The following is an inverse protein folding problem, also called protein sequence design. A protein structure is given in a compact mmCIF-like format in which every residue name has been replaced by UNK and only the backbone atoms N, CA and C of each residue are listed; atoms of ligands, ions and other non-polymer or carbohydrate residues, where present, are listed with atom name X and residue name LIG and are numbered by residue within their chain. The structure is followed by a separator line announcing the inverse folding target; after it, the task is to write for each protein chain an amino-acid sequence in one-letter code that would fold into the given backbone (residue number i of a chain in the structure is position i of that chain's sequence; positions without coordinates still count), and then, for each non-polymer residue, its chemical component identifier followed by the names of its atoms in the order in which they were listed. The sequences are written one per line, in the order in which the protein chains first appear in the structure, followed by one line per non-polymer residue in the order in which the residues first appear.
data_IF_598090395181
#
_entry.id   IF_598090395181
#
_cell.length_a   1.000
_cell.length_b   1.000
_cell.length_c   1.000
_cell.angle_alpha   90.00
_cell.angle_beta   90.00
_cell.angle_gamma   90.00
#
_symmetry.space_group_name_H-M   'P 1'
#
loop_
_entity.id
_entity.type
_entity.pdbx_description
1 polymer ?
#
# COMPACT_ATOMS: atom_id res chain seq x y z
N UNK A 1 9.19 -15.59 -5.94
CA UNK A 1 8.80 -14.34 -6.07
C UNK A 1 9.50 -12.97 -7.13
N UNK A 2 8.23 -12.70 -8.33
CA UNK A 2 8.87 -12.05 -9.08
C UNK A 2 8.89 -10.36 -8.62
N UNK A 3 9.28 -9.61 -9.27
CA UNK A 3 9.05 -7.66 -9.06
C UNK A 3 7.84 -7.84 -10.75
N UNK A 4 7.13 -7.06 -10.14
CA UNK A 4 6.10 -6.28 -10.81
C UNK A 4 6.07 -4.80 -10.95
N UNK A 5 5.45 -4.13 -11.58
CA UNK A 5 5.32 -3.11 -12.02
C UNK A 5 3.89 -2.52 -11.88
N UNK A 6 3.44 -2.35 -10.94
CA UNK A 6 2.22 -1.72 -10.68
C UNK A 6 1.68 -0.38 -11.13
N UNK A 7 0.23 -0.51 -12.04
CA UNK A 7 0.03 0.21 -12.74
C UNK A 7 -0.95 1.33 -11.45
N UNK A 8 -0.29 2.52 -12.01
CA UNK A 8 -1.86 3.88 -11.23
C UNK A 8 -1.61 4.90 -11.89
N UNK A 9 -2.64 5.48 -11.79
CA UNK A 9 -3.02 7.02 -12.38
C UNK A 9 -1.74 7.95 -11.81
N UNK A 10 -1.53 8.66 -12.52
CA UNK A 10 -0.63 10.06 -12.12
C UNK A 10 -1.12 10.67 -11.42
N UNK A 11 -0.93 11.31 -9.67
CA UNK A 11 -1.50 12.04 -9.42
C UNK A 11 -0.63 13.25 -9.07
N UNK A 12 0.47 12.81 -8.96
CA UNK A 12 1.54 13.82 -8.73
C UNK A 12 2.54 14.39 -9.95
N UNK A 13 3.18 15.76 -9.63
CA UNK A 13 3.76 16.20 -11.06
C UNK A 13 5.42 15.46 -11.00
N UNK A 14 5.81 15.75 -11.96
CA UNK A 14 7.09 14.95 -12.54
C UNK A 14 8.29 15.80 -11.72
N UNK A 15 8.82 15.09 -10.90
CA UNK A 15 10.05 15.79 -9.97
C UNK A 15 11.06 15.73 -11.14
N UNK A 16 11.64 17.10 -11.62
CA UNK A 16 13.03 17.53 -11.93
C UNK A 16 13.84 16.35 -11.62
N UNK A 17 15.15 16.23 -12.54
CA UNK A 17 16.29 14.98 -12.08
C UNK A 17 17.00 16.04 -11.45
N UNK A 18 16.64 16.88 -11.32
CA UNK A 18 17.98 18.14 -9.97
C UNK A 18 17.45 18.68 -8.72
N UNK A 19 16.10 17.99 -8.82
CA UNK A 19 15.48 18.01 -7.21
C UNK A 19 15.64 16.22 -6.24
N UNK A 20 15.78 16.52 -5.42
CA UNK A 20 15.91 14.71 -4.57
C UNK A 20 15.02 14.13 -4.63
N UNK A 21 14.70 13.67 -5.25
CA UNK A 21 13.73 12.25 -4.82
C UNK A 21 12.93 11.96 -3.95
N UNK A 22 12.32 12.84 -3.38
CA UNK A 22 11.46 12.39 -2.05
C UNK A 22 10.79 11.19 -2.47
N UNK A 23 11.22 9.59 -1.43
CA UNK A 23 10.40 8.17 -1.64
C UNK A 23 8.89 8.55 -0.66
N UNK A 24 8.79 9.14 -0.55
CA UNK A 24 7.76 9.38 0.96
C UNK A 24 6.69 10.76 0.27
N UNK A 25 5.55 10.24 0.19
CA UNK A 25 4.38 11.09 0.50
C UNK A 25 4.27 11.79 1.81
N UNK A 26 4.03 12.74 2.23
CA UNK A 26 3.41 13.36 3.20
C UNK A 26 2.43 14.35 3.52
N UNK A 27 1.63 14.15 4.49
CA UNK A 27 0.36 15.28 4.61
C UNK A 27 0.52 16.39 3.70
N UNK A 28 -0.18 17.01 2.60
CA UNK A 28 -0.19 18.19 2.38
C UNK A 28 1.08 18.03 1.05
N UNK A 29 1.35 17.01 0.81
CA UNK A 29 2.76 16.56 -0.42
C UNK A 29 1.90 18.11 -1.61
N UNK A 30 3.17 19.09 -1.67
CA UNK A 30 3.07 20.39 -2.80
C UNK A 30 3.27 19.71 -4.20
N UNK A 31 3.51 18.17 -4.63
CA UNK A 31 3.61 17.72 -5.47
C UNK A 31 2.39 17.00 -6.29
N UNK A 32 1.42 16.96 -4.92
CA UNK A 32 0.17 16.53 -5.52
C UNK A 32 -0.75 17.19 -5.89
N UNK A 33 -1.49 17.07 -7.35
CA UNK A 33 -1.72 18.04 -8.24
C UNK A 33 -3.09 18.28 -7.53
N UNK A 34 -4.02 18.93 -7.92
CA UNK A 34 -5.51 19.05 -7.42
C UNK A 34 -6.60 18.07 -7.57
N UNK A 35 -6.48 17.97 -9.06
CA UNK A 35 -6.94 16.44 -9.43
C UNK A 35 -6.71 15.11 -8.66
N UNK A 36 -5.21 14.81 -8.22
CA UNK A 36 -4.25 14.08 -7.54
C UNK A 36 -5.05 13.93 -6.30
N UNK A 37 -5.45 15.18 -5.16
CA UNK A 37 -5.96 15.30 -4.32
C UNK A 37 -7.30 14.35 -4.46
N UNK A 38 -8.29 14.68 -5.25
CA UNK A 38 -9.37 13.98 -5.69
C UNK A 38 -9.61 12.07 -5.86
N UNK A 39 -8.31 11.90 -6.96
CA UNK A 39 -8.32 10.62 -6.99
C UNK A 39 -7.62 9.69 -5.92
N UNK A 40 -7.07 10.36 -5.15
CA UNK A 40 -5.99 9.55 -3.98
C UNK A 40 -7.18 9.62 -2.73
N UNK A 41 -8.11 10.47 -2.46
CA UNK A 41 -9.09 10.55 -1.62
C UNK A 41 -9.90 9.77 -2.17
N UNK A 42 -10.38 9.43 -3.05
CA UNK A 42 -11.30 8.47 -3.84
C UNK A 42 -10.18 6.88 -3.91
N UNK A 43 -9.33 6.81 -3.43
CA UNK A 43 -8.70 5.54 -4.03
C UNK A 43 -9.13 4.98 -5.52
N UNK A 44 -9.32 6.26 -6.97
CA UNK A 44 -9.48 6.13 -8.23
C UNK A 44 -8.14 5.97 -9.03
N UNK A 45 -7.01 6.59 -7.87
CA UNK A 45 -5.52 6.42 -9.07
C UNK A 45 -5.35 5.18 -8.76
N UNK A 46 -5.52 4.17 -8.32
CA UNK A 46 -5.09 2.50 -8.46
C UNK A 46 -6.44 1.66 -8.78
N UNK A 47 -7.26 2.32 -9.51
CA UNK A 47 -8.00 1.66 -10.60
C UNK A 47 -7.19 0.58 -11.40
N UNK A 48 -5.89 1.57 -12.25
CA UNK A 48 -5.35 0.78 -12.85
C UNK A 48 -4.59 -0.45 -12.73
N UNK A 49 -4.74 -0.71 -11.54
CA UNK A 49 -3.98 -2.31 -10.95
C UNK A 49 -5.05 -3.44 -10.66
N UNK A 50 -6.35 -3.42 -11.53
CA UNK A 50 -6.93 -4.09 -11.87
C UNK A 50 -6.73 -4.87 -13.53
N UNK A 51 -5.32 -4.16 -13.82
CA UNK A 51 -5.00 -4.69 -15.25
C UNK A 51 -4.24 -5.78 -14.59
N UNK A 52 -3.44 -5.40 -13.78
CA UNK A 52 -2.33 -6.14 -12.56
C UNK A 52 -3.20 -7.35 -11.94
N UNK A 53 -4.23 -6.98 -11.93
CA UNK A 53 -5.34 -8.55 -11.25
C UNK A 53 -5.48 -9.70 -12.54
N UNK A 54 -5.75 -8.85 -13.49
CA UNK A 54 -6.02 -9.52 -14.68
C UNK A 54 -4.81 -10.62 -15.31
N UNK A 55 -3.75 -9.64 -15.17
CA UNK A 55 -2.54 -10.13 -15.48
C UNK A 55 -1.82 -11.42 -15.05
N UNK A 56 -2.59 -11.54 -13.66
CA UNK A 56 -1.94 -12.42 -12.30
C UNK A 56 -0.96 -12.00 -11.80
N UNK A 57 -0.67 -10.75 -11.85
CA UNK A 57 0.47 -9.93 -11.04
C UNK A 57 -0.50 -10.19 -9.33
N UNK A 58 -1.14 -9.88 -9.10
CA UNK A 58 -1.73 -9.37 -8.06
C UNK A 58 -3.24 -9.69 -7.89
N UNK A 59 -4.15 -9.74 -6.73
CA UNK A 59 -5.07 -9.98 -6.53
C UNK A 59 -6.49 -8.91 -5.59
N UNK A 60 -7.74 -9.12 -5.73
CA UNK A 60 -8.24 -8.05 -4.84
C UNK A 60 -7.92 -7.73 -3.61
N UNK A 61 -7.44 -8.96 -3.14
CA UNK A 61 -7.04 -9.13 -1.50
C UNK A 61 -6.04 -9.18 -0.94
N UNK A 62 -5.20 -9.27 -0.33
CA UNK A 62 -4.05 -9.38 -0.22
C UNK A 62 -3.04 -8.57 1.07
N UNK A 63 -1.84 -8.94 1.28
CA UNK A 63 -0.78 -8.15 1.38
C UNK A 63 -0.45 -7.28 0.41
N UNK A 64 -0.27 -5.83 0.54
CA UNK A 64 0.02 -4.48 -0.11
C UNK A 64 0.86 -4.69 -0.94
N UNK A 65 2.05 -4.53 -2.10
CA UNK A 65 3.11 -4.86 -2.68
C UNK A 65 4.00 -3.45 -1.73
N UNK A 66 5.02 -3.94 -1.76
CA UNK A 66 5.90 -3.55 -0.93
C UNK A 66 6.84 -3.10 -2.13
N UNK A 67 8.07 -1.78 -1.65
CA UNK A 67 8.93 -1.62 -2.66
C UNK A 67 9.76 -2.51 -2.25
N UNK A 68 11.45 -3.02 -2.85
CA UNK A 68 12.21 -4.31 -2.97
C UNK A 68 13.37 -3.38 -1.93
N UNK A 69 13.32 -2.08 -1.49
CA UNK A 69 13.78 -1.06 -0.84
C UNK A 69 13.42 -2.23 0.55
N UNK A 70 11.86 -2.21 1.66
CA UNK A 70 11.48 -2.68 2.42
C UNK A 70 11.65 -4.09 2.18
N UNK A 71 11.19 -4.85 1.04
CA UNK A 71 11.23 -6.32 1.13
C UNK A 71 12.68 -6.95 1.67
N UNK A 72 13.98 -6.03 2.08
CA UNK A 72 14.87 -6.37 2.52
C UNK A 72 15.07 -6.19 3.60
N UNK A 73 14.20 -5.36 4.36
CA UNK A 73 14.02 -5.32 5.99
C UNK A 73 13.26 -6.52 6.24
N UNK A 74 12.65 -7.01 5.57
CA UNK A 74 11.34 -8.39 6.05
C UNK A 74 12.16 -9.45 7.19
N UNK A 75 11.64 -9.87 8.26
CA UNK A 75 12.39 -11.30 9.07
C UNK A 75 11.78 -11.85 8.48
N UNK A 76 12.06 -13.27 8.53
CA UNK A 76 12.12 -14.84 8.17
C UNK A 76 10.59 -15.01 7.77
N UNK A 77 9.64 -14.45 9.09
CA UNK A 77 8.47 -14.64 9.01
C UNK A 77 7.34 -13.66 7.81
N UNK A 78 8.23 -12.57 8.04
CA UNK A 78 7.25 -11.72 6.65
C UNK A 78 7.22 -12.23 5.24
N UNK A 79 8.47 -12.72 5.43
CA UNK A 79 8.59 -13.32 3.70
C UNK A 79 7.48 -14.22 3.26
N UNK A 80 6.81 -15.07 4.49
CA UNK A 80 5.71 -15.57 3.97
C UNK A 80 4.80 -14.99 3.17
N UNK A 81 4.38 -13.70 3.54
CA UNK A 81 3.45 -13.05 3.06
C UNK A 81 3.57 -12.64 1.58
N UNK A 82 4.41 -12.94 0.81
CA UNK A 82 5.13 -12.72 -0.72
C UNK A 82 4.91 -14.56 -0.93
N UNK A 83 4.37 -15.80 -0.56
CA UNK A 83 3.83 -16.69 -0.72
C UNK A 83 2.38 -16.44 -1.82
N UNK A 84 1.52 -15.64 -1.34
CA UNK A 84 0.81 -15.23 -2.33
C UNK A 84 0.63 -13.89 -2.77
N UNK A 85 0.17 -13.75 -4.37
CA UNK A 85 -0.24 -12.88 -5.12
C UNK A 85 -0.20 -11.50 -3.99
N UNK A 86 0.36 -10.61 -4.18
CA UNK A 86 -0.02 -8.75 -3.54
C UNK A 86 -1.58 -8.91 -4.00
N UNK A 87 -1.95 -7.70 -2.80
CA UNK A 87 -3.30 -7.39 -3.17
C UNK A 87 -3.96 -6.01 -3.16
N UNK A 88 -4.65 -5.30 -3.86
CA UNK A 88 -5.10 -4.00 -3.97
C UNK A 88 -5.23 -3.57 -2.57
N UNK A 89 -5.75 -3.85 -1.75
CA UNK A 89 -6.51 -4.13 -0.22
C UNK A 89 -6.02 -5.01 0.71
N UNK A 90 -6.17 -4.97 1.68
CA UNK A 90 -5.96 -5.86 3.19
C UNK A 90 -6.43 -5.47 4.26
N UNK A 91 -6.99 -6.08 5.39
CA UNK A 91 -6.91 -5.40 6.74
C UNK A 91 -6.20 -4.89 7.00
N UNK A 92 -4.83 -5.02 6.68
CA UNK A 92 -3.26 -3.81 7.04
C UNK A 92 -3.88 -2.55 6.37
N UNK A 93 -4.14 -2.59 5.22
CA UNK A 93 -4.44 -1.35 4.50
C UNK A 93 -5.59 -0.32 4.79
N UNK A 94 -6.31 -1.04 5.59
CA UNK A 94 -7.81 -0.67 5.91
C UNK A 94 -7.14 0.29 7.43
N UNK A 95 -6.85 -0.31 8.33
CA UNK A 95 -6.20 0.10 9.41
C UNK A 95 -4.82 0.91 9.20
N UNK A 96 -4.17 0.83 8.62
CA UNK A 96 -3.33 1.99 8.22
C UNK A 96 -3.61 2.80 7.37
N UNK A 97 -4.67 3.12 6.62
CA UNK A 97 -5.17 4.00 5.84
C UNK A 97 -4.42 5.50 6.42
N UNK A 98 -4.28 5.97 7.42
CA UNK A 98 -3.79 7.08 8.08
C UNK A 98 -2.71 7.33 8.20
N UNK A 99 -1.61 6.17 7.44
CA UNK A 99 -0.02 6.21 7.38
C UNK A 99 0.58 7.21 7.60
N UNK A 100 0.55 8.41 6.20
CA UNK A 100 1.30 9.19 6.01
C UNK A 100 1.04 10.25 7.02
N UNK A 101 0.18 10.38 8.04
CA UNK A 101 -0.25 11.30 9.19
C UNK A 101 0.88 10.54 10.04
N UNK A 102 0.99 9.25 10.69
CA UNK A 102 2.35 8.71 11.46
C UNK A 102 3.19 9.21 11.06
N UNK A 103 3.95 9.12 9.49
CA UNK A 103 4.50 9.28 8.92
C UNK A 103 5.34 10.84 9.18
N UNK A 104 4.57 11.61 9.02
CA UNK A 104 4.54 13.49 8.88
C UNK A 104 5.26 13.99 10.24
N UNK A 105 4.89 13.24 11.37
CA UNK A 105 5.62 13.56 12.58
C UNK A 105 7.17 12.93 12.94
N UNK A 106 7.35 12.07 12.16
CA UNK A 106 9.12 11.45 12.32
C UNK A 106 9.80 12.37 11.53
N UNK A 107 11.06 12.15 12.50
CA UNK A 107 12.48 12.72 12.38
C UNK A 107 13.09 12.39 11.31
N UNK A 108 12.63 10.55 11.34
CA UNK A 108 13.41 9.52 10.39
C UNK A 108 12.38 8.77 10.10
N UNK A 109 11.40 9.15 8.66
CA UNK A 109 10.73 8.86 8.23
C UNK A 109 10.72 6.77 7.76
N UNK A 110 11.86 6.75 7.01
CA UNK A 110 12.39 5.55 6.78
C UNK A 110 12.57 4.45 8.18
N UNK A 111 13.34 5.24 9.43
CA UNK A 111 13.45 4.37 10.41
C UNK A 111 11.99 3.55 11.36
N UNK A 112 11.07 4.64 11.42
CA UNK A 112 9.95 4.88 11.89
C UNK A 112 9.13 3.78 10.99
N UNK A 113 9.20 3.56 9.86
CA UNK A 113 8.40 2.72 8.86
C UNK A 113 9.12 1.43 9.05
N UNK A 114 10.22 1.22 9.24
CA UNK A 114 11.00 -0.58 9.17
C UNK A 114 10.55 -0.78 10.43
N UNK A 115 10.83 -0.16 11.43
CA UNK A 115 10.55 -0.35 13.13
C UNK A 115 8.91 -0.15 14.01
N UNK A 116 8.42 0.23 13.21
CA UNK A 116 6.81 0.69 13.82
C UNK A 116 5.64 0.00 12.92
N UNK A 117 5.75 0.72 11.50
CA UNK A 117 4.24 0.45 10.58
C UNK A 117 4.85 -0.70 9.92
N UNK A 118 5.79 -1.06 9.87
CA UNK A 118 6.07 -2.45 8.98
C UNK A 118 5.97 -3.89 9.45
N UNK A 119 6.38 -4.02 11.23
CA UNK A 119 5.65 -5.17 11.53
C UNK A 119 4.21 -5.08 12.10
N UNK A 120 3.64 -3.79 12.59
CA UNK A 120 2.69 -3.61 12.72
C UNK A 120 1.36 -4.15 11.48
N UNK A 121 1.59 -3.53 10.25
CA UNK A 121 1.15 -4.07 9.17
C UNK A 121 1.21 -5.83 9.00
N UNK A 122 2.80 -6.27 8.76
CA UNK A 122 2.85 -7.30 8.81
C UNK A 122 2.07 -8.29 9.63
N UNK A 123 1.69 -8.15 11.01
CA UNK A 123 0.85 -8.85 12.25
C UNK A 123 -0.46 -8.90 11.19
N UNK A 124 -0.56 -7.95 10.49
CA UNK A 124 -2.62 -8.27 9.74
C UNK A 124 -2.07 -9.35 9.02
N UNK A 125 -1.11 -9.11 8.01
CA UNK A 125 -1.07 -9.65 6.80
C UNK A 125 -0.63 -10.91 6.97
N UNK A 126 0.04 -11.42 7.78
CA UNK A 126 0.02 -12.89 8.23
C UNK A 126 -0.96 -13.38 8.99
N UNK A 127 -1.96 -12.59 9.80
CA UNK A 127 -2.87 -13.45 10.18
C UNK A 127 -4.54 -13.98 8.80
N UNK A 128 -4.27 -12.67 8.69
CA UNK A 128 -4.92 -12.80 7.25
C UNK A 128 -4.58 -14.14 6.20
N UNK A 129 -3.51 -14.27 6.24
CA UNK A 129 -2.86 -15.98 5.72
C UNK A 129 -3.37 -16.82 6.27
N UNK A 130 -3.08 -17.23 7.60
CA UNK A 130 -3.27 -18.18 8.72
C UNK A 130 -4.49 -18.19 9.10
N UNK A 131 -6.00 -17.01 8.42
CA UNK A 131 -6.96 -17.80 8.41
C UNK A 131 -7.89 -17.26 7.42
N UNK A 132 -7.28 -17.46 5.50
CA UNK A 132 -8.01 -17.48 5.00
C UNK A 132 -9.21 -18.00 4.86
N UNK A 133 -9.99 -16.74 4.47
CA UNK A 133 -11.76 -17.54 3.94
C UNK A 133 -12.05 -16.41 2.93
N UNK A 134 -12.79 -17.26 2.08
CA UNK A 134 -13.50 -16.14 1.10
C UNK A 134 -14.24 -14.97 1.77
N UNK A 135 -15.71 -15.53 2.68
CA UNK A 135 -16.43 -14.90 3.63
C UNK A 135 -15.54 -13.60 3.88
N UNK A 136 -14.24 -13.97 4.52
CA UNK A 136 -13.58 -12.96 5.42
C UNK A 136 -13.15 -11.85 4.13
N UNK A 137 -12.48 -12.54 2.75
CA UNK A 137 -12.10 -11.29 1.79
C UNK A 137 -13.63 -10.95 0.78
N UNK A 138 -14.44 -10.88 0.82
CA UNK A 138 -15.51 -10.32 0.49
C UNK A 138 -15.75 -9.34 1.85
N UNK A 139 -15.40 -9.41 2.65
CA UNK A 139 -15.96 -8.65 4.07
C UNK A 139 -14.83 -7.67 4.22
N UNK A 140 -13.55 -7.79 3.62
CA UNK A 140 -12.43 -7.05 3.68
C UNK A 140 -12.53 -5.97 2.37
N UNK A 141 -12.89 -6.62 0.99
CA UNK A 141 -13.59 -5.95 0.35
C UNK A 141 -14.76 -4.90 0.38
N UNK A 142 -15.57 -5.13 0.80
CA UNK A 142 -16.75 -4.04 1.39
C UNK A 142 -16.00 -3.18 2.47
N UNK A 143 -15.67 -3.55 3.48
CA UNK A 143 -15.04 -3.26 4.33
C UNK A 143 -13.96 -1.51 3.64
N UNK A 144 -13.34 -1.95 2.91
CA UNK A 144 -12.51 -1.24 1.87
C UNK A 144 -13.24 -0.05 1.01
N UNK A 145 -14.27 -0.48 0.78
CA UNK A 145 -15.28 0.85 -0.19
C UNK A 145 -15.71 1.43 0.74
N UNK A 146 -16.24 0.97 2.15
CA UNK A 146 -16.95 1.96 3.07
C UNK A 146 -15.60 2.66 3.87
N UNK A 147 -14.37 2.44 3.90
CA UNK A 147 -13.42 2.97 4.30
C UNK A 147 -12.87 4.34 3.68
N UNK A 148 -13.19 4.03 2.03
CA UNK A 148 -12.65 5.42 0.83
C UNK A 148 -14.15 6.23 1.23
N UNK A 149 -15.08 5.76 1.43
CA UNK A 149 -16.29 6.52 1.07
C UNK A 149 -16.18 7.42 2.54
N UNK A 150 -15.69 7.03 3.87
CA UNK A 150 -15.62 7.95 4.69
C UNK A 150 -14.57 8.75 4.91
#
# INVERSE_FOLDING_TARGET
NQTFRMYKFRSMEIQKESEEKKAWTVKNDPRVTGIGKFMRHTSLDELPQLFNIILGDMSFVGTRPESTHYVKCYTPEMYATLLLPAGVTSEASIRYKDEAELLDQADNVDEVYVKEVLPGKMKYNLEEIRKFSWWREIGTMVRTVVAVVR
#
